data_IF_605070000335
#
_entry.id   IF_605070000335
#
_cell.length_a   1.000
_cell.length_b   1.000
_cell.length_c   1.000
_cell.angle_alpha   90.00
_cell.angle_beta   90.00
_cell.angle_gamma   90.00
#
_symmetry.space_group_name_H-M   'P 1'
#
loop_
_entity.id
_entity.type
_entity.pdbx_description
1 polymer ?
#
# COMPACT_ATOMS: atom_id res chain seq x y z
N UNK A 1 -9.33 15.33 -26.01
CA UNK A 1 -9.63 15.28 -24.46
C UNK A 1 -8.75 14.30 -24.04
N UNK A 2 -8.15 13.01 -24.11
CA UNK A 2 -7.55 12.25 -23.53
C UNK A 2 -6.12 12.58 -23.18
N UNK A 3 -5.63 13.16 -23.66
CA UNK A 3 -3.99 14.23 -23.02
C UNK A 3 -4.19 15.06 -22.22
N UNK A 4 -5.63 16.04 -22.43
CA UNK A 4 -5.47 16.71 -21.10
C UNK A 4 -6.06 16.49 -19.86
N UNK A 5 -6.50 15.17 -19.28
CA UNK A 5 -6.74 14.38 -18.03
C UNK A 5 -5.40 14.29 -18.03
N UNK A 6 -4.72 13.09 -18.69
CA UNK A 6 -3.67 12.80 -18.13
C UNK A 6 -2.43 14.01 -17.61
N UNK A 7 -1.84 14.82 -17.87
CA UNK A 7 -1.67 16.67 -18.03
C UNK A 7 -2.26 17.13 -16.71
N UNK A 8 -3.35 16.78 -16.56
CA UNK A 8 -3.93 17.74 -15.32
C UNK A 8 -3.71 16.74 -13.95
N UNK A 9 -3.89 15.18 -14.09
CA UNK A 9 -4.19 14.46 -12.99
C UNK A 9 -2.09 14.83 -12.69
N UNK A 10 -0.93 14.43 -14.01
CA UNK A 10 -0.24 14.31 -13.02
C UNK A 10 0.50 16.05 -12.43
N UNK A 11 -0.03 17.17 -13.12
CA UNK A 11 0.19 18.39 -12.80
C UNK A 11 -0.71 18.27 -10.86
N UNK A 12 -1.94 17.67 -10.66
CA UNK A 12 -2.17 17.70 -9.91
C UNK A 12 -1.26 16.63 -8.48
N UNK A 13 -0.97 15.67 -8.76
CA UNK A 13 0.11 14.75 -7.97
C UNK A 13 1.55 15.42 -8.05
N UNK A 14 1.60 16.35 -8.48
CA UNK A 14 3.02 17.55 -8.74
C UNK A 14 2.71 18.39 -7.50
N UNK A 15 1.52 18.64 -7.57
CA UNK A 15 1.43 20.18 -7.03
C UNK A 15 1.06 19.40 -5.37
N UNK A 16 0.35 18.16 -5.54
CA UNK A 16 0.00 17.50 -4.09
C UNK A 16 1.91 17.01 -3.16
N UNK A 17 2.07 16.42 -3.88
CA UNK A 17 3.39 16.05 -3.90
C UNK A 17 4.56 17.29 -3.41
N UNK A 18 4.57 18.43 -4.02
CA UNK A 18 5.34 19.17 -3.77
C UNK A 18 4.70 20.10 -2.28
N UNK A 19 3.35 20.16 -2.05
CA UNK A 19 2.84 20.52 -1.21
C UNK A 19 2.94 19.55 0.47
N UNK A 20 3.25 18.25 0.01
CA UNK A 20 3.39 17.08 0.88
C UNK A 20 4.64 17.45 1.72
N UNK A 21 5.65 17.52 0.84
CA UNK A 21 7.20 17.73 0.83
C UNK A 21 7.43 19.12 1.57
N UNK A 22 6.68 20.19 1.21
CA UNK A 22 6.60 21.39 2.00
C UNK A 22 6.29 21.57 3.23
N UNK A 23 5.44 20.33 3.81
CA UNK A 23 4.64 20.21 5.21
C UNK A 23 6.11 19.60 6.05
N UNK A 24 5.98 18.52 5.35
CA UNK A 24 7.23 17.75 5.72
C UNK A 24 8.53 18.28 6.27
N UNK A 25 8.99 19.57 5.81
CA UNK A 25 10.07 20.26 6.55
C UNK A 25 9.57 21.37 7.38
N UNK A 26 8.30 21.42 6.79
CA UNK A 26 8.01 22.73 8.18
C UNK A 26 8.24 21.96 9.78
N UNK A 27 9.13 22.32 10.46
CA UNK A 27 8.68 21.96 12.09
C UNK A 27 7.56 21.78 12.99
N UNK A 28 6.43 21.01 12.15
CA UNK A 28 5.23 20.71 12.64
C UNK A 28 5.06 19.16 13.21
N UNK A 29 4.22 18.87 13.91
CA UNK A 29 4.15 17.92 14.72
C UNK A 29 3.39 16.76 13.58
N UNK A 30 2.73 17.56 12.44
CA UNK A 30 2.18 16.89 11.08
C UNK A 30 3.61 16.46 10.56
N UNK A 31 4.38 16.82 10.05
CA UNK A 31 5.57 16.27 9.85
C UNK A 31 6.34 15.43 10.56
N UNK A 32 6.41 15.45 11.60
CA UNK A 32 6.94 14.43 12.16
C UNK A 32 6.52 13.07 11.96
N UNK A 33 5.12 13.06 12.10
CA UNK A 33 3.96 11.79 12.27
C UNK A 33 3.82 11.36 10.67
N UNK A 34 4.26 12.26 9.77
CA UNK A 34 4.24 11.84 8.13
C UNK A 34 5.23 11.17 8.16
N UNK A 35 6.43 11.56 8.68
CA UNK A 35 7.88 10.85 8.49
C UNK A 35 8.10 9.50 9.05
N UNK A 36 7.74 9.70 10.64
CA UNK A 36 7.32 8.51 10.64
C UNK A 36 6.20 7.39 9.73
N UNK A 37 5.43 7.66 9.67
CA UNK A 37 4.40 6.64 8.48
C UNK A 37 4.95 6.43 7.58
N UNK A 38 5.95 7.42 7.22
CA UNK A 38 6.10 7.07 5.38
C UNK A 38 7.82 6.11 6.05
N UNK A 39 8.57 6.31 7.16
CA UNK A 39 9.78 5.21 7.26
C UNK A 39 8.88 4.14 7.61
N UNK A 40 7.82 3.95 8.42
CA UNK A 40 7.09 2.22 8.34
C UNK A 40 6.71 1.54 7.22
N UNK A 41 6.40 3.02 6.35
CA UNK A 41 6.00 2.07 5.21
C UNK A 41 7.29 1.51 4.33
N UNK A 42 8.08 2.26 4.42
CA UNK A 42 9.48 2.17 3.54
C UNK A 42 9.91 0.51 4.24
N UNK A 43 9.93 0.59 5.57
CA UNK A 43 10.76 -0.54 6.23
C UNK A 43 9.94 -1.72 5.82
N UNK A 44 8.82 -1.52 5.87
CA UNK A 44 7.60 -2.62 5.10
C UNK A 44 7.53 -2.81 3.99
N UNK A 45 8.02 -2.25 2.87
CA UNK A 45 8.19 -2.11 1.53
C UNK A 45 9.54 -3.03 1.26
N UNK A 46 10.50 -2.34 2.10
CA UNK A 46 12.28 -3.48 2.05
C UNK A 46 11.77 -4.86 2.60
N UNK A 47 11.35 -4.63 3.59
CA UNK A 47 10.90 -6.32 3.92
C UNK A 47 10.44 -7.12 3.33
N UNK A 48 9.37 -6.88 2.33
CA UNK A 48 8.93 -6.97 0.99
C UNK A 48 9.67 -7.70 0.13
N UNK A 49 10.44 -6.81 -0.57
CA UNK A 49 11.52 -6.74 -1.73
C UNK A 49 12.65 -7.74 -0.99
N UNK A 50 13.27 -7.41 0.43
CA UNK A 50 14.43 -8.69 0.43
C UNK A 50 13.30 -9.67 0.50
N UNK A 51 12.02 -9.80 1.36
CA UNK A 51 12.01 -11.43 1.00
C UNK A 51 12.02 -12.14 -0.12
N UNK A 52 11.10 -10.88 -0.91
CA UNK A 52 11.11 -11.39 -2.09
C UNK A 52 12.39 -12.10 -3.54
N UNK A 53 13.49 -11.28 -3.57
CA UNK A 53 14.66 -11.33 -3.77
C UNK A 53 15.46 -12.92 -2.78
N UNK A 54 14.69 -13.34 -1.90
CA UNK A 54 15.43 -14.56 -0.67
C UNK A 54 14.63 -16.03 -1.55
N UNK A 55 13.40 -15.72 -1.73
CA UNK A 55 12.42 -16.49 -2.22
C UNK A 55 12.82 -16.93 -3.32
N UNK A 56 13.58 -18.86 -3.12
CA UNK A 56 14.42 -19.31 -4.11
C UNK A 56 13.16 -20.37 -4.57
N UNK A 57 12.04 -20.08 -3.39
CA UNK A 57 11.53 -21.91 -3.61
C UNK A 57 10.02 -21.39 -4.21
N UNK A 58 9.20 -22.07 -5.47
CA UNK A 58 8.07 -21.92 -6.08
C UNK A 58 6.91 -22.21 -4.47
N UNK A 59 7.09 -21.06 -3.49
CA UNK A 59 5.99 -21.06 -2.54
C UNK A 59 5.03 -20.58 -3.21
N UNK A 60 3.43 -20.99 -2.98
CA UNK A 60 2.13 -20.15 -3.55
C UNK A 60 2.06 -19.20 -4.39
N UNK A 61 0.96 -18.81 -5.25
CA UNK A 61 0.92 -17.43 -5.86
C UNK A 61 1.31 -16.00 -4.90
N UNK A 62 1.82 -15.14 -5.45
CA UNK A 62 2.67 -13.86 -4.86
C UNK A 62 1.27 -12.85 -4.48
N UNK A 63 1.33 -12.11 -2.95
CA UNK A 63 0.30 -11.87 -2.60
C UNK A 63 0.25 -10.19 -3.72
N UNK A 64 -1.05 -10.42 -3.75
CA UNK A 64 -1.28 -9.31 -4.60
C UNK A 64 -2.40 -8.05 -4.31
N UNK A 65 -2.51 -7.02 -4.47
CA UNK A 65 -3.58 -6.22 -4.32
C UNK A 65 -4.38 -6.14 -5.30
N UNK A 66 -5.70 -6.55 -4.66
CA UNK A 66 -6.42 -6.31 -5.63
C UNK A 66 -7.56 -5.04 -5.70
N UNK A 67 -6.95 -4.25 -6.43
CA UNK A 67 -7.39 -2.95 -6.48
C UNK A 67 -9.11 -2.72 -6.75
N UNK A 68 -9.37 -3.83 -7.27
CA UNK A 68 -11.05 -3.33 -7.61
C UNK A 68 -11.98 -4.05 -6.18
N UNK A 69 -11.06 -4.78 -5.71
CA UNK A 69 -11.75 -4.97 -4.15
C UNK A 69 -11.64 -4.20 -3.25
N UNK A 70 -10.68 -3.56 -3.47
CA UNK A 70 -10.01 -2.23 -2.35
C UNK A 70 -11.52 -0.98 -2.88
N UNK A 71 -11.35 -0.75 -3.92
CA UNK A 71 -12.49 -0.28 -4.61
C UNK A 71 -13.92 -0.39 -4.25
N UNK A 72 -14.42 -1.82 -4.29
CA UNK A 72 -15.95 -2.20 -3.83
C UNK A 72 -15.76 -2.23 -2.90
N UNK A 73 -14.66 -2.25 -1.86
CA UNK A 73 -14.67 -2.08 0.05
C UNK A 73 -15.09 -0.38 -0.12
N UNK A 74 -14.49 0.63 -0.16
CA UNK A 74 -14.24 1.78 -0.26
C UNK A 74 -15.97 2.58 -0.29
N UNK A 75 -16.26 1.49 -1.73
CA UNK A 75 -17.84 2.20 -2.24
C UNK A 75 -18.48 1.48 -1.34
N UNK A 76 -18.47 0.41 -0.59
CA UNK A 76 -19.44 -0.30 0.28
C UNK A 76 -19.70 0.37 1.40
N UNK A 77 -18.24 1.03 2.07
CA UNK A 77 -18.12 1.92 3.04
C UNK A 77 -18.72 3.22 3.37
N UNK A 78 -18.45 4.16 1.90
CA UNK A 78 -19.60 4.86 2.14
C UNK A 78 -20.74 4.84 1.72
N UNK A 79 -21.11 4.12 0.90
CA UNK A 79 -22.22 3.76 0.61
C UNK A 79 -23.20 3.75 2.16
N UNK A 80 -22.47 3.07 3.18
CA UNK A 80 -23.18 2.91 4.46
C UNK A 80 -22.95 4.26 5.11
N UNK A 81 -21.96 4.23 5.43
CA UNK A 81 -21.27 5.73 6.44
C UNK A 81 -22.44 7.13 5.84
N UNK A 82 -22.32 7.08 4.67
CA UNK A 82 -23.85 8.32 4.30
C UNK A 82 -24.81 7.87 4.95
N UNK A 83 -26.11 6.99 5.57
CA UNK A 83 -27.60 6.77 5.63
C UNK A 83 -26.56 6.44 7.55
N UNK A 84 -25.84 6.04 7.51
CA UNK A 84 -25.56 6.19 9.07
C UNK A 84 -25.15 7.50 9.88
N UNK A 85 -24.50 8.46 8.73
CA UNK A 85 -23.86 9.73 9.32
C UNK A 85 -25.73 10.36 9.13
N UNK A 86 -26.30 10.16 8.30
CA UNK A 86 -27.58 10.72 8.69
C UNK A 86 -28.77 10.97 9.58
N UNK A 87 -28.77 9.74 10.05
CA UNK A 87 -29.51 8.73 11.01
C UNK A 87 -28.84 9.09 12.31
N UNK A 88 -27.52 9.96 12.39
CA UNK A 88 -26.89 10.34 13.88
C UNK A 88 -27.27 11.58 13.85
N UNK A 89 -27.39 12.43 12.76
CA UNK A 89 -27.60 13.57 12.75
C UNK A 89 -29.10 13.66 13.26
N UNK A 90 -30.15 13.10 12.60
CA UNK A 90 -31.35 13.30 12.46
C UNK A 90 -31.76 12.91 14.13
N UNK A 91 -30.65 11.88 14.71
CA UNK A 91 -31.13 11.71 16.31
C UNK A 91 -30.69 12.68 17.13
N UNK A 92 -29.58 13.48 16.59
CA UNK A 92 -29.11 14.80 17.39
C UNK A 92 -30.20 16.07 17.15
N UNK A 93 -31.08 16.39 15.89
CA UNK A 93 -31.97 17.37 15.99
C UNK A 93 -33.32 17.09 16.10
N UNK A 94 -33.61 15.69 16.53
CA UNK A 94 -34.97 14.86 17.17
C UNK A 94 -34.66 15.71 18.17
N UNK A 95 -33.62 15.05 19.27
CA UNK A 95 -33.22 15.16 20.74
C UNK A 95 -32.96 17.10 21.24
N UNK A 96 -32.79 17.58 19.92
CA UNK A 96 -32.81 19.38 20.26
C UNK A 96 -34.21 20.05 20.03
N UNK A 97 -34.98 18.88 19.18
CA UNK A 97 -36.51 19.54 19.23
C UNK A 97 -36.78 20.25 17.74
N UNK A 98 -35.42 19.91 16.65
CA UNK A 98 -35.88 20.58 15.16
C UNK A 98 -36.52 20.11 14.49
N UNK A 99 -36.62 18.28 14.84
CA UNK A 99 -37.28 17.16 14.21
C UNK A 99 -36.86 15.93 13.27
N UNK A 100 -37.08 15.40 12.43
CA UNK A 100 -36.48 14.32 11.91
C UNK A 100 -36.27 14.68 10.58
N UNK A 101 -35.12 15.10 10.35
CA UNK A 101 -34.37 15.33 8.86
C UNK A 101 -33.80 14.31 7.84
N UNK A 102 -33.46 13.05 8.41
CA UNK A 102 -32.87 11.68 7.65
C UNK A 102 -31.75 12.46 6.33
N UNK A 103 -32.26 12.22 5.37
CA UNK A 103 -30.94 12.27 4.31
C UNK A 103 -30.82 13.54 3.96
N UNK A 104 -31.70 14.71 4.25
CA UNK A 104 -31.54 15.80 4.39
C UNK A 104 -30.37 16.89 5.29
N UNK A 105 -29.83 15.78 6.20
CA UNK A 105 -28.45 16.27 6.83
C UNK A 105 -27.21 15.45 5.94
N UNK A 106 -27.31 15.17 5.05
CA UNK A 106 -26.11 15.05 3.74
C UNK A 106 -25.93 16.25 2.99
N UNK A 107 -27.00 16.82 2.55
CA UNK A 107 -27.02 17.71 1.92
C UNK A 107 -27.20 19.44 2.44
N UNK A 108 -27.68 19.65 3.60
CA UNK A 108 -27.84 20.95 4.20
C UNK A 108 -26.08 21.53 3.90
N UNK A 109 -26.67 22.81 4.10
CA UNK A 109 -25.74 23.60 4.51
C UNK A 109 -24.27 23.69 5.22
N UNK A 110 -24.95 23.16 6.47
CA UNK A 110 -23.65 22.42 7.27
C UNK A 110 -22.93 21.65 6.79
N UNK A 111 -23.81 20.28 6.48
CA UNK A 111 -22.92 19.46 5.91
C UNK A 111 -22.62 19.28 4.81
N UNK A 112 -22.55 20.18 3.75
CA UNK A 112 -21.93 20.02 2.78
C UNK A 112 -21.06 19.58 1.99
N UNK A 113 -20.50 19.31 3.12
CA UNK A 113 -18.74 18.75 2.86
C UNK A 113 -18.75 17.31 3.60
N UNK A 114 -20.15 16.80 4.19
CA UNK A 114 -19.66 15.29 4.67
C UNK A 114 -20.10 14.25 3.80
N UNK A 115 -20.48 14.11 2.74
CA UNK A 115 -20.57 13.33 1.50
C UNK A 115 -18.77 13.05 1.04
N UNK A 116 -17.74 14.01 0.38
CA UNK A 116 -17.00 13.79 0.07
C UNK A 116 -16.09 13.49 1.45
N UNK A 117 -15.95 14.07 2.73
CA UNK A 117 -15.13 13.43 3.57
C UNK A 117 -15.70 12.40 3.91
N UNK A 118 -16.84 11.42 4.07
CA UNK A 118 -17.57 10.29 4.42
C UNK A 118 -16.40 9.08 3.17
N UNK A 119 -16.75 9.91 1.78
CA UNK A 119 -15.85 9.03 0.53
C UNK A 119 -14.59 9.24 0.72
N UNK A 120 -13.51 9.68 1.18
CA UNK A 120 -12.13 10.17 1.75
C UNK A 120 -12.03 8.85 3.09
N UNK A 121 -12.47 9.13 3.87
CA UNK A 121 -12.43 8.30 5.19
C UNK A 121 -12.78 6.89 4.89
N UNK A 122 -13.98 6.47 3.98
CA UNK A 122 -13.80 4.88 3.73
C UNK A 122 -12.71 4.60 2.54
N UNK A 123 -12.41 5.34 2.03
CA UNK A 123 -11.31 5.10 0.70
C UNK A 123 -9.99 4.87 1.89
N UNK A 124 -9.69 5.84 2.62
CA UNK A 124 -8.73 5.40 3.41
C UNK A 124 -8.79 4.44 4.63
N UNK A 125 -10.04 3.82 5.31
CA UNK A 125 -10.43 2.54 6.26
C UNK A 125 -10.28 1.76 4.90
N UNK A 126 -10.71 1.50 3.47
CA UNK A 126 -10.58 0.30 2.73
C UNK A 126 -9.25 0.09 2.60
N UNK A 127 -7.99 1.14 1.98
CA UNK A 127 -7.00 1.05 1.82
C UNK A 127 -5.99 0.57 3.15
N UNK A 128 -6.25 0.81 4.06
CA UNK A 128 -5.82 0.54 5.20
C UNK A 128 -6.00 -1.14 5.91
N UNK A 129 -7.44 -1.78 5.56
CA UNK A 129 -7.58 -3.09 5.27
C UNK A 129 -7.07 -3.80 4.43
N UNK A 130 -6.85 -2.91 3.09
CA UNK A 130 -6.01 -3.79 2.21
C UNK A 130 -4.60 -4.11 2.45
N UNK A 131 -3.67 -3.02 2.42
CA UNK A 131 -2.87 -3.00 3.54
C UNK A 131 -2.58 -3.89 4.43
N UNK A 132 -3.04 -4.37 5.23
CA UNK A 132 -2.97 -4.97 6.77
C UNK A 132 -3.16 -6.35 6.01
N UNK A 133 -4.41 -6.90 5.41
CA UNK A 133 -4.62 -8.06 4.03
C UNK A 133 -3.34 -8.09 3.75
N UNK A 134 -2.38 -7.62 2.97
CA UNK A 134 -0.95 -7.64 2.51
C UNK A 134 0.07 -8.70 2.87
N UNK A 135 0.14 -7.59 4.13
CA UNK A 135 0.81 -8.19 5.44
C UNK A 135 0.64 -9.15 6.35
N UNK A 136 -0.16 -9.57 6.03
CA UNK A 136 -0.88 -10.51 6.77
C UNK A 136 -0.48 -11.94 5.48
N UNK A 137 -0.57 -11.76 4.70
CA UNK A 137 -0.52 -12.69 3.64
C UNK A 137 1.36 -13.13 3.38
N UNK A 138 2.18 -11.82 3.34
CA UNK A 138 3.30 -11.87 3.70
C UNK A 138 3.52 -12.80 4.87
N UNK A 139 3.27 -12.25 6.27
CA UNK A 139 3.73 -12.96 7.56
C UNK A 139 2.98 -14.55 7.31
N UNK A 140 1.80 -15.16 6.73
CA UNK A 140 1.73 -16.72 6.99
C UNK A 140 2.41 -17.17 5.48
N UNK A 141 2.96 -16.50 5.14
CA UNK A 141 4.36 -16.98 3.83
C UNK A 141 5.02 -17.66 4.31
N UNK A 142 6.11 -16.26 5.25
CA UNK A 142 6.61 -16.76 5.79
C UNK A 142 6.71 -17.72 7.42
N UNK A 143 5.68 -17.87 7.49
CA UNK A 143 5.39 -18.67 8.38
C UNK A 143 5.31 -20.34 7.89
N UNK A 144 5.01 -20.05 6.74
CA UNK A 144 4.81 -21.67 5.95
C UNK A 144 6.01 -21.77 5.26
N UNK A 145 6.57 -20.78 5.31
CA UNK A 145 8.31 -21.26 4.99
C UNK A 145 9.28 -22.07 6.07
N UNK A 146 8.89 -21.44 6.79
CA UNK A 146 10.00 -21.43 8.45
C UNK A 146 9.02 -23.18 8.76
N UNK A 147 7.81 -23.48 8.61
CA UNK A 147 7.48 -24.46 9.45
C UNK A 147 7.59 -25.47 8.00
N UNK A 148 7.52 -25.41 7.25
CA UNK A 148 7.78 -26.07 5.95
C UNK A 148 9.10 -27.46 6.53
N UNK A 149 9.46 -28.19 5.68
CA UNK A 149 10.15 -29.48 5.92
C UNK A 149 11.95 -28.56 6.13
N UNK A 150 12.87 -28.54 6.43
CA UNK A 150 13.99 -28.17 6.69
C UNK A 150 14.51 -29.49 5.53
N UNK A 151 14.71 -28.95 4.65
CA UNK A 151 15.91 -29.16 3.82
C UNK A 151 17.02 -28.49 4.10
N UNK A 152 17.76 -28.56 5.09
CA UNK A 152 19.00 -28.32 5.03
C UNK A 152 19.68 -28.62 3.41
N UNK A 153 19.35 -27.18 2.03
CA UNK A 153 20.21 -27.28 1.15
C UNK A 153 22.00 -27.84 1.50
N UNK A 154 21.39 -29.26 1.79
CA UNK A 154 23.00 -30.13 1.35
C UNK A 154 24.09 -29.37 1.03
N UNK A 155 24.95 -28.34 1.24
CA UNK A 155 26.45 -28.17 0.76
C UNK A 155 26.27 -29.07 -0.25
N UNK A 156 25.56 -28.95 -1.73
CA UNK A 156 26.34 -29.53 -3.00
C UNK A 156 27.36 -29.34 -3.49
N UNK A 157 28.16 -29.98 -2.61
CA UNK A 157 29.95 -29.88 -3.09
C UNK A 157 29.85 -30.38 -4.57
N UNK A 158 29.75 -29.83 -5.65
CA UNK A 158 29.47 -29.66 -6.91
C UNK A 158 30.85 -30.12 -7.34
N UNK A 159 31.61 -31.47 -7.10
CA UNK A 159 32.10 -32.52 -7.73
C UNK A 159 32.31 -32.33 -9.25
N UNK A 160 32.81 -30.99 -9.23
CA UNK A 160 33.03 -31.03 -11.01
C UNK A 160 33.34 -32.39 -11.78
N UNK A 161 32.90 -32.97 -12.76
CA UNK A 161 33.29 -33.92 -13.67
C UNK A 161 34.21 -33.05 -14.57
N UNK A 162 35.55 -33.08 -14.85
CA UNK A 162 36.04 -32.28 -16.09
C UNK A 162 35.92 -33.12 -17.41
N UNK A 163 34.45 -32.31 -17.92
CA UNK A 163 34.73 -32.78 -19.55
C UNK A 163 34.21 -31.47 -20.28
N UNK A 164 35.38 -31.09 -20.60
CA UNK A 164 35.57 -29.97 -21.58
C UNK A 164 34.46 -29.56 -22.78
N UNK A 165 33.64 -28.70 -22.69
CA UNK A 165 33.36 -28.05 -24.04
C UNK A 165 32.69 -26.82 -23.93
N UNK A 166 33.89 -25.97 -24.55
CA UNK A 166 33.44 -24.60 -24.60
C UNK A 166 32.50 -23.72 -25.17
N UNK A 167 31.42 -23.70 -24.16
CA UNK A 167 30.26 -22.72 -24.32
C UNK A 167 30.31 -21.94 -24.52
N UNK A 168 30.30 -20.93 -25.49
CA UNK A 168 30.83 -19.55 -26.00
C UNK A 168 29.92 -18.84 -24.94
N UNK A 169 31.00 -17.64 -24.31
CA UNK A 169 30.63 -16.93 -23.30
C UNK A 169 29.31 -15.72 -23.31
N UNK A 170 28.40 -15.99 -24.53
CA UNK A 170 27.62 -14.92 -24.71
C UNK A 170 25.78 -14.85 -23.66
N UNK A 171 25.58 -16.03 -23.29
CA UNK A 171 24.16 -16.54 -22.75
C UNK A 171 24.14 -15.78 -21.67
N UNK A 172 25.13 -15.20 -20.52
CA UNK A 172 25.19 -15.10 -19.22
C UNK A 172 25.55 -13.47 -18.95
N UNK A 173 25.12 -12.45 -19.86
CA UNK A 173 25.15 -11.07 -20.16
C UNK A 173 23.97 -10.50 -19.84
N UNK A 174 23.48 -10.97 -18.69
CA UNK A 174 22.17 -10.08 -17.84
C UNK A 174 23.20 -8.90 -17.07
N UNK A 175 22.91 -7.63 -17.10
CA UNK A 175 24.11 -6.68 -16.40
C UNK A 175 23.15 -6.60 -14.67
N UNK A 176 24.32 -7.52 -14.48
CA UNK A 176 24.35 -7.48 -12.73
C UNK A 176 24.89 -5.94 -12.86
N UNK A 177 24.51 -4.74 -12.08
CA UNK A 177 24.60 -3.48 -11.91
C UNK A 177 25.74 -3.43 -10.88
N UNK A 178 26.94 -3.03 -11.52
CA UNK A 178 28.04 -3.47 -10.67
C UNK A 178 27.79 -2.72 -9.02
N UNK A 179 27.94 -3.06 -8.17
CA UNK A 179 27.72 -2.51 -7.06
C UNK A 179 29.47 -2.47 -6.06
N UNK A 180 29.44 -1.12 -6.20
CA UNK A 180 30.94 -0.67 -5.80
C UNK A 180 31.72 -1.67 -4.51
N UNK A 181 32.81 -1.61 -4.20
CA UNK A 181 33.19 -2.21 -3.24
C UNK A 181 32.84 -1.55 -1.81
N UNK A 182 32.64 -1.84 -0.58
CA UNK A 182 32.10 -1.34 0.48
C UNK A 182 33.60 -0.25 0.97
N UNK A 183 33.55 0.59 1.28
CA UNK A 183 34.50 1.89 1.87
C UNK A 183 35.45 0.95 3.32
N UNK A 184 36.59 1.13 3.56
CA UNK A 184 37.22 0.33 4.83
C UNK A 184 38.00 1.88 4.36
N UNK A 185 38.14 2.62 5.17
CA UNK A 185 38.40 3.99 6.30
C UNK A 185 37.27 4.21 7.16
#
# INVERSE_FOLDING_TARGET
MKRSLGSLAALALVVLGSRTIAYALSPSPLAAELSFSAAIVWLAALGVRERRLLETRPLVAEPRLRLGLLAARALALWLVAMPAFALLESTIHWREGLGWHGLHCLTGPVHRNAIPILGALSLVAAALAAALEHVFAWMRRTLASIAGPTRIAGIVLVARPPAAEFVTAAAFASPLGARGPPRLS
#
